data_IF_240912887022
#
_entry.id   IF_240912887022
#
_cell.length_a   1.000
_cell.length_b   1.000
_cell.length_c   1.000
_cell.angle_alpha   90.00
_cell.angle_beta   90.00
_cell.angle_gamma   90.00
#
_symmetry.space_group_name_H-M   'P 1'
#
loop_
_entity.id
_entity.type
_entity.pdbx_description
1 polymer ?
#
# COMPACT_ATOMS: atom_id res chain seq x y z
N UNK A 1 -13.90 -42.79 60.64
CA UNK A 1 -14.38 -41.28 61.48
C UNK A 1 -14.39 -40.48 60.76
N UNK A 2 -16.14 -40.36 60.85
CA UNK A 2 -15.96 -39.28 60.33
C UNK A 2 -16.33 -38.24 61.31
N UNK A 3 -15.55 -36.72 60.82
CA UNK A 3 -15.97 -36.26 61.96
C UNK A 3 -17.32 -35.09 61.62
N UNK A 4 -17.56 -34.54 63.17
CA UNK A 4 -18.69 -33.44 63.38
C UNK A 4 -19.04 -32.48 62.29
N UNK A 5 -18.03 -32.05 61.67
CA UNK A 5 -17.73 -31.00 60.30
C UNK A 5 -18.28 -31.52 59.53
N UNK A 6 -18.29 -32.79 58.86
CA UNK A 6 -18.20 -33.30 58.17
C UNK A 6 -20.27 -34.20 57.88
N UNK A 7 -20.86 -33.77 57.38
CA UNK A 7 -22.20 -34.79 57.30
C UNK A 7 -22.42 -35.00 55.94
N UNK A 8 -22.82 -37.02 55.74
CA UNK A 8 -23.08 -37.43 54.59
C UNK A 8 -24.15 -38.10 55.04
N UNK A 9 -25.19 -37.82 54.34
CA UNK A 9 -26.91 -37.85 54.65
C UNK A 9 -27.25 -37.55 53.07
N UNK A 10 -27.98 -38.76 53.11
CA UNK A 10 -28.82 -39.07 51.40
C UNK A 10 -28.29 -38.60 50.51
N UNK A 11 -28.00 -38.13 49.88
CA UNK A 11 -27.01 -38.33 48.71
C UNK A 11 -25.79 -37.13 48.61
N UNK A 12 -25.83 -36.52 49.68
CA UNK A 12 -24.98 -34.82 49.89
C UNK A 12 -23.74 -35.57 50.54
N UNK A 13 -22.85 -34.78 50.87
CA UNK A 13 -21.52 -34.60 51.18
C UNK A 13 -21.41 -33.08 51.83
N UNK A 14 -21.78 -32.35 53.06
CA UNK A 14 -21.92 -30.81 53.20
C UNK A 14 -20.98 -30.92 54.65
N UNK A 15 -20.52 -29.40 54.70
CA UNK A 15 -20.29 -29.36 56.08
C UNK A 15 -21.11 -28.82 56.90
N UNK A 16 -21.17 -28.67 58.18
CA UNK A 16 -22.15 -28.37 58.94
C UNK A 16 -21.49 -26.79 59.59
N UNK A 17 -20.55 -26.74 59.18
CA UNK A 17 -19.91 -25.14 60.08
C UNK A 17 -20.08 -24.33 59.04
N UNK A 18 -20.72 -22.86 59.08
CA UNK A 18 -20.83 -22.10 58.29
C UNK A 18 -19.51 -21.47 57.91
N UNK A 19 -19.20 -21.53 56.61
CA UNK A 19 -17.80 -21.08 56.08
C UNK A 19 -17.01 -21.62 56.03
N UNK A 20 -17.36 -22.86 56.10
CA UNK A 20 -16.16 -23.99 56.12
C UNK A 20 -16.05 -24.67 54.81
N UNK A 21 -14.68 -24.79 53.97
CA UNK A 21 -14.33 -25.32 52.92
C UNK A 21 -14.43 -27.53 52.79
N UNK A 22 -15.27 -27.51 52.20
CA UNK A 22 -15.21 -28.98 52.06
C UNK A 22 -13.78 -29.25 51.07
N UNK A 23 -12.87 -29.78 51.65
CA UNK A 23 -11.63 -30.34 51.32
C UNK A 23 -11.56 -31.55 50.38
N UNK A 24 -11.43 -31.75 49.35
CA UNK A 24 -10.98 -33.30 49.05
C UNK A 24 -9.45 -33.55 48.14
N UNK A 25 -8.94 -33.95 49.42
CA UNK A 25 -7.06 -34.16 49.19
C UNK A 25 -6.89 -35.44 49.06
N UNK A 26 -6.61 -35.85 47.77
CA UNK A 26 -5.67 -37.02 47.90
C UNK A 26 -5.39 -37.50 48.77
N UNK A 27 -4.11 -38.30 48.98
CA UNK A 27 -3.08 -38.68 49.38
C UNK A 27 -1.86 -39.18 49.15
N UNK A 28 -0.40 -38.45 48.78
CA UNK A 28 0.60 -38.13 47.27
C UNK A 28 0.62 -38.10 46.03
N UNK A 29 0.23 -38.75 45.03
CA UNK A 29 0.14 -38.80 43.53
C UNK A 29 -1.42 -39.26 43.13
N UNK A 30 -2.45 -39.48 44.00
CA UNK A 30 -3.28 -39.67 44.31
C UNK A 30 -4.64 -38.70 43.37
N UNK A 31 -5.65 -39.04 42.82
CA UNK A 31 -6.63 -38.42 41.94
C UNK A 31 -7.71 -38.29 42.29
N UNK A 32 -8.61 -37.33 42.76
CA UNK A 32 -9.93 -37.39 42.90
C UNK A 32 -10.42 -37.47 41.04
N UNK A 33 -11.15 -38.96 41.27
CA UNK A 33 -11.91 -38.87 39.81
C UNK A 33 -13.29 -39.20 39.95
N UNK A 34 -13.98 -37.82 39.47
CA UNK A 34 -15.29 -37.85 39.10
C UNK A 34 -15.73 -37.74 37.31
N UNK A 35 -16.65 -38.83 37.72
CA UNK A 35 -17.07 -39.49 35.86
C UNK A 35 -17.81 -38.63 35.31
N UNK A 36 -18.84 -37.36 36.25
CA UNK A 36 -19.38 -37.00 35.93
C UNK A 36 -19.60 -35.42 36.62
N UNK A 37 -19.19 -34.04 36.31
CA UNK A 37 -19.85 -33.24 37.17
C UNK A 37 -20.27 -32.06 36.67
N UNK A 38 -21.26 -31.45 37.26
CA UNK A 38 -21.90 -30.45 37.25
C UNK A 38 -21.12 -29.27 37.89
N UNK A 39 -20.79 -28.13 37.73
CA UNK A 39 -20.21 -26.92 38.22
C UNK A 39 -20.93 -25.72 37.92
N UNK A 40 -22.04 -25.60 39.02
CA UNK A 40 -22.88 -24.60 38.68
C UNK A 40 -22.42 -23.02 39.49
N UNK A 41 -21.39 -22.55 39.56
CA UNK A 41 -20.39 -21.65 40.20
C UNK A 41 -19.35 -22.05 40.91
N UNK A 42 -18.28 -20.76 41.43
CA UNK A 42 -17.45 -20.84 41.50
C UNK A 42 -16.62 -20.76 40.26
N UNK A 43 -15.08 -20.78 40.74
CA UNK A 43 -13.74 -20.21 39.77
C UNK A 43 -13.10 -21.93 40.19
N UNK A 44 -12.42 -22.30 38.28
CA UNK A 44 -11.71 -23.09 38.11
C UNK A 44 -10.15 -22.52 37.96
N UNK A 45 -9.48 -22.46 38.77
CA UNK A 45 -8.16 -21.99 39.11
C UNK A 45 -7.10 -22.73 39.03
N UNK A 46 -6.10 -22.55 38.08
CA UNK A 46 -4.74 -23.42 37.99
C UNK A 46 -5.25 -24.35 37.31
N UNK A 47 -5.93 -25.01 36.69
CA UNK A 47 -6.11 -26.11 36.26
C UNK A 47 -6.30 -26.15 34.42
N UNK A 48 -5.41 -27.20 34.38
CA UNK A 48 -5.63 -27.59 32.64
C UNK A 48 -6.94 -28.55 32.42
N UNK A 49 -8.05 -27.65 31.41
CA UNK A 49 -9.06 -28.40 30.79
C UNK A 49 -8.91 -29.18 29.67
N UNK A 50 -9.20 -30.20 29.42
CA UNK A 50 -8.83 -30.86 28.79
C UNK A 50 -7.37 -31.59 28.36
N UNK A 51 -6.97 -31.81 29.69
CA UNK A 51 -5.10 -31.74 29.30
C UNK A 51 -5.35 -33.55 28.37
N UNK A 52 -5.42 -34.21 28.66
CA UNK A 52 -5.35 -35.71 27.83
C UNK A 52 -6.54 -36.26 26.77
N UNK A 53 -7.12 -35.72 26.93
CA UNK A 53 -8.96 -35.86 26.00
C UNK A 53 -9.47 -34.46 25.85
N UNK A 54 -9.28 -33.74 24.90
CA UNK A 54 -10.14 -32.18 24.75
C UNK A 54 -10.98 -32.50 24.03
N UNK A 55 -12.50 -32.19 24.56
CA UNK A 55 -13.81 -32.29 23.45
C UNK A 55 -13.90 -31.04 23.72
N UNK A 56 -15.43 -30.21 22.62
CA UNK A 56 -15.65 -29.08 22.94
C UNK A 56 -16.12 -28.52 24.04
N UNK A 57 -15.61 -27.48 23.89
CA UNK A 57 -16.17 -26.52 24.94
C UNK A 57 -17.21 -25.46 24.43
N UNK A 58 -18.57 -25.20 25.18
CA UNK A 58 -19.55 -24.12 24.94
C UNK A 58 -19.39 -23.12 25.93
N UNK A 59 -19.40 -22.27 25.03
CA UNK A 59 -18.74 -20.63 26.06
C UNK A 59 -20.05 -19.64 25.02
N UNK A 60 -20.19 -19.08 25.86
CA UNK A 60 -21.41 -17.34 26.01
C UNK A 60 -20.62 -16.49 25.62
N UNK A 61 -19.21 -16.38 26.60
CA UNK A 61 -18.46 -15.31 26.02
C UNK A 61 -17.13 -16.50 26.80
N UNK A 62 -16.26 -16.23 25.76
CA UNK A 62 -14.35 -16.16 26.37
C UNK A 62 -13.46 -14.85 26.07
N UNK A 63 -13.12 -14.52 27.45
CA UNK A 63 -12.68 -13.44 27.38
C UNK A 63 -10.80 -13.99 28.01
N UNK A 64 -10.09 -13.68 26.85
CA UNK A 64 -8.67 -14.02 27.37
C UNK A 64 -7.70 -12.72 27.56
N UNK A 65 -7.53 -12.59 28.95
CA UNK A 65 -6.86 -11.00 29.58
C UNK A 65 -5.77 -10.96 28.99
N UNK A 66 -4.70 -11.95 28.77
CA UNK A 66 -3.00 -11.27 28.00
C UNK A 66 -3.67 -11.96 26.78
N UNK A 67 -3.53 -13.24 26.22
CA UNK A 67 -3.60 -14.29 25.00
C UNK A 67 -4.49 -15.00 25.05
N UNK A 68 -5.38 -15.16 23.50
CA UNK A 68 -5.88 -16.87 23.39
C UNK A 68 -5.00 -17.19 22.83
N UNK A 69 -4.38 -18.25 22.79
CA UNK A 69 -3.59 -19.29 21.61
C UNK A 69 -4.36 -20.00 20.82
N UNK A 70 -4.90 -19.81 20.25
CA UNK A 70 -5.70 -21.21 19.10
C UNK A 70 -4.97 -21.59 17.59
N UNK A 71 -5.04 -22.17 17.85
CA UNK A 71 -4.24 -23.66 17.65
C UNK A 71 -4.95 -23.44 16.16
N UNK A 72 -4.59 -22.75 14.98
CA UNK A 72 -5.45 -22.86 14.10
C UNK A 72 -6.65 -22.00 13.81
N UNK A 73 -6.41 -20.65 13.58
CA UNK A 73 -8.02 -19.79 14.27
C UNK A 73 -8.92 -20.50 13.44
N UNK A 74 -10.01 -20.21 13.84
CA UNK A 74 -11.37 -20.45 13.22
C UNK A 74 -12.82 -19.66 13.69
N UNK A 75 -12.63 -18.30 12.67
CA UNK A 75 -13.74 -17.63 13.59
C UNK A 75 -15.31 -18.02 12.60
N UNK A 76 -16.06 -18.25 13.50
CA UNK A 76 -17.56 -18.67 12.86
C UNK A 76 -18.16 -17.30 12.17
N UNK A 77 -19.28 -17.53 11.48
CA UNK A 77 -19.90 -16.54 10.70
C UNK A 77 -19.17 -15.56 10.03
N UNK A 78 -18.21 -15.56 9.18
CA UNK A 78 -17.79 -14.91 8.53
C UNK A 78 -16.82 -13.85 8.63
N UNK A 79 -16.52 -13.41 9.87
CA UNK A 79 -16.16 -11.79 10.33
C UNK A 79 -15.06 -12.29 11.28
N UNK A 80 -14.57 -11.77 11.43
CA UNK A 80 -13.26 -10.97 12.14
C UNK A 80 -13.47 -9.32 12.21
N UNK A 81 -13.57 -9.29 13.99
CA UNK A 81 -13.99 -7.76 14.04
C UNK A 81 -13.77 -7.51 15.35
N UNK A 82 -13.51 -5.64 15.53
CA UNK A 82 -13.46 -5.49 16.42
C UNK A 82 -14.52 -4.67 17.89
N UNK A 83 -14.09 -5.20 18.85
CA UNK A 83 -15.52 -5.13 19.50
C UNK A 83 -16.29 -3.39 20.36
N UNK A 84 -14.85 -2.78 20.04
CA UNK A 84 -15.00 -1.40 20.18
C UNK A 84 -14.86 -0.07 19.05
N UNK A 85 -15.75 0.48 19.74
CA UNK A 85 -15.71 1.81 18.78
C UNK A 85 -14.40 2.48 18.47
N UNK A 86 -14.25 2.45 17.53
CA UNK A 86 -12.99 3.23 16.48
C UNK A 86 -11.84 2.30 16.68
N UNK A 87 -11.52 1.15 17.05
CA UNK A 87 -10.65 0.21 17.39
C UNK A 87 -10.03 -0.23 16.04
N UNK A 88 -8.94 -0.20 15.56
CA UNK A 88 -8.70 -0.93 14.21
C UNK A 88 -8.32 -2.36 14.42
N UNK A 89 -9.06 -3.28 13.89
CA UNK A 89 -8.17 -4.67 13.00
C UNK A 89 -6.86 -4.70 13.11
N UNK A 90 -5.73 -5.09 13.84
CA UNK A 90 -4.31 -4.91 13.55
C UNK A 90 -4.07 -6.71 13.09
N UNK A 91 -3.92 -6.77 12.01
CA UNK A 91 -3.57 -8.12 11.63
C UNK A 91 -1.80 -7.95 10.80
N UNK A 92 -0.81 -8.55 12.12
CA UNK A 92 0.63 -8.59 11.77
C UNK A 92 1.64 -9.77 11.77
N UNK A 93 2.57 -9.92 11.04
CA UNK A 93 3.40 -10.97 10.92
C UNK A 93 4.10 -11.05 12.56
N UNK A 94 4.49 -11.94 12.47
CA UNK A 94 5.93 -11.79 14.00
C UNK A 94 7.30 -12.18 13.57
N UNK A 95 8.42 -11.12 13.75
CA UNK A 95 9.56 -10.87 13.28
C UNK A 95 9.19 -10.82 12.05
N UNK A 96 10.44 -11.47 10.99
CA UNK A 96 10.30 -11.37 9.63
C UNK A 96 9.29 -11.88 8.71
N UNK A 97 8.06 -12.36 9.48
CA UNK A 97 6.91 -12.94 9.03
C UNK A 97 5.90 -11.82 8.52
N UNK A 98 5.31 -11.38 6.98
CA UNK A 98 4.40 -10.87 6.47
C UNK A 98 2.89 -11.24 6.70
N UNK A 99 2.18 -10.67 6.27
CA UNK A 99 0.43 -10.93 6.36
C UNK A 99 0.32 -11.14 5.00
N UNK A 100 0.07 -12.45 4.92
CA UNK A 100 -0.32 -13.50 3.77
C UNK A 100 -2.13 -13.80 3.82
N UNK A 101 -2.53 -12.98 2.95
CA UNK A 101 -3.91 -13.42 2.76
C UNK A 101 -4.22 -14.39 1.36
N UNK A 102 -5.08 -15.29 1.27
CA UNK A 102 -5.24 -16.23 -0.07
C UNK A 102 -4.19 -15.90 -0.59
N UNK A 103 -2.81 -16.32 -0.42
CA UNK A 103 -1.57 -16.27 -1.21
C UNK A 103 -0.89 -15.26 -1.65
N UNK A 104 -1.63 -14.23 -1.06
CA UNK A 104 -1.05 -12.81 -1.36
C UNK A 104 -0.07 -12.34 -0.52
N UNK A 105 0.73 -11.88 -0.46
CA UNK A 105 1.60 -11.51 1.04
C UNK A 105 1.88 -9.90 0.84
N UNK A 106 1.17 -9.15 1.97
CA UNK A 106 1.20 -7.54 1.74
C UNK A 106 2.45 -7.33 1.98
N UNK A 107 2.90 -5.67 1.65
CA UNK A 107 3.99 -5.20 2.15
C UNK A 107 4.20 -4.85 3.44
N UNK A 108 5.01 -4.95 4.41
CA UNK A 108 5.30 -4.43 6.06
C UNK A 108 5.33 -3.04 5.91
N UNK A 109 5.41 -2.29 5.02
CA UNK A 109 5.92 -0.80 4.72
C UNK A 109 4.63 -0.37 3.88
N UNK A 110 4.24 1.22 4.77
CA UNK A 110 3.48 1.55 3.62
C UNK A 110 4.58 2.59 2.29
N UNK A 111 3.49 2.45 1.33
CA UNK A 111 4.22 3.68 -0.13
C UNK A 111 4.18 4.70 0.31
N UNK A 112 4.55 5.42 -0.34
CA UNK A 112 4.64 6.49 -1.30
C UNK A 112 3.36 7.03 -1.76
N UNK A 113 2.96 8.52 -1.68
CA UNK A 113 1.84 9.28 -2.20
C UNK A 113 1.63 9.02 -3.43
N UNK A 114 0.94 8.98 -4.26
CA UNK A 114 0.41 8.35 -5.64
C UNK A 114 0.81 6.83 -5.87
N UNK A 115 1.63 6.06 -5.23
CA UNK A 115 2.06 4.81 -5.51
C UNK A 115 0.42 4.14 -5.47
N UNK A 116 0.16 2.72 -5.89
CA UNK A 116 -0.29 2.18 -6.03
C UNK A 116 0.03 0.50 -5.63
N UNK A 117 -1.19 -0.62 -5.22
CA UNK A 117 -0.77 -1.83 -4.53
C UNK A 117 -0.42 -2.75 -6.20
N UNK A 118 0.73 -3.64 -6.31
CA UNK A 118 1.08 -4.13 -6.82
C UNK A 118 1.33 -5.53 -7.20
N UNK A 119 1.24 -6.49 -8.02
CA UNK A 119 1.10 -7.76 -7.61
C UNK A 119 2.80 -8.33 -8.50
N UNK A 120 3.75 -8.87 -8.64
CA UNK A 120 4.78 -9.73 -9.01
C UNK A 120 4.36 -10.87 -9.82
N UNK A 121 2.99 -11.24 -9.50
CA UNK A 121 2.83 -12.39 -10.46
C UNK A 121 2.73 -13.78 -9.79
N UNK A 122 3.89 -13.54 -8.42
CA UNK A 122 4.25 -14.99 -7.74
C UNK A 122 3.50 -14.61 -6.38
N UNK A 123 2.09 -14.31 -6.27
CA UNK A 123 2.34 -13.74 -4.80
C UNK A 123 2.59 -12.65 -4.27
N UNK A 124 3.73 -11.58 -4.06
CA UNK A 124 4.02 -10.62 -3.24
C UNK A 124 3.55 -9.68 -4.41
N UNK A 125 3.11 -8.54 -3.16
CA UNK A 125 2.24 -7.45 -3.45
C UNK A 125 3.03 -6.09 -3.08
N UNK A 126 3.51 -5.44 -3.55
CA UNK A 126 4.22 -4.20 -3.38
C UNK A 126 4.16 -2.55 -3.92
N UNK A 127 4.28 -1.95 -3.32
CA UNK A 127 4.09 -0.23 -3.84
C UNK A 127 4.64 -0.05 -4.55
N UNK A 128 4.02 0.26 -6.11
CA UNK A 128 4.97 0.81 -7.29
C UNK A 128 3.87 1.99 -7.88
N UNK A 129 4.63 3.27 -8.53
CA UNK A 129 4.07 4.72 -8.76
C UNK A 129 3.68 4.45 -10.05
N UNK A 130 2.35 4.86 -10.75
CA UNK A 130 1.45 4.74 -11.72
C UNK A 130 2.59 5.27 -12.89
N UNK A 131 3.18 4.12 -13.73
CA UNK A 131 3.84 4.70 -14.69
C UNK A 131 3.43 3.01 -15.43
N UNK A 132 3.01 3.86 -17.58
CA UNK A 132 3.69 2.80 -18.78
C UNK A 132 5.03 1.94 -18.50
N UNK A 133 5.08 0.89 -18.51
CA UNK A 133 6.26 0.04 -18.39
C UNK A 133 6.56 -0.27 -19.57
N UNK A 134 7.00 0.39 -20.68
CA UNK A 134 7.50 0.10 -21.70
C UNK A 134 8.46 -0.51 -22.39
N UNK A 135 8.66 -1.43 -22.87
CA UNK A 135 9.97 -2.25 -22.82
C UNK A 135 10.72 -1.44 -24.30
N UNK A 136 10.46 -0.80 -25.01
CA UNK A 136 11.01 0.12 -25.67
C UNK A 136 10.92 1.55 -25.71
N UNK A 137 10.37 2.07 -24.76
CA UNK A 137 9.88 3.59 -24.88
C UNK A 137 9.88 4.02 -23.46
N UNK A 138 10.06 5.15 -23.57
CA UNK A 138 9.39 5.97 -21.72
C UNK A 138 8.71 7.10 -22.10
N UNK A 139 7.43 7.44 -21.27
CA UNK A 139 6.40 8.79 -21.19
C UNK A 139 6.80 9.62 -20.24
N UNK A 140 7.44 10.48 -20.34
CA UNK A 140 7.26 12.02 -19.42
C UNK A 140 6.78 13.14 -19.36
N UNK A 141 6.41 13.90 -18.85
CA UNK A 141 5.69 15.31 -18.96
C UNK A 141 6.64 16.19 -18.37
N UNK A 142 6.95 17.82 -18.24
CA UNK A 142 7.35 18.84 -18.13
C UNK A 142 6.47 19.97 -17.85
N UNK A 143 7.21 21.36 -17.15
CA UNK A 143 6.57 22.48 -17.28
C UNK A 143 7.71 23.34 -17.47
N UNK A 144 8.07 24.30 -18.02
CA UNK A 144 9.33 25.67 -18.35
C UNK A 144 8.86 26.44 -18.71
N UNK A 145 8.53 27.49 -18.04
CA UNK A 145 8.47 29.44 -18.22
C UNK A 145 10.34 29.54 -18.80
N UNK A 146 9.74 31.05 -20.15
CA UNK A 146 10.64 31.29 -20.65
C UNK A 146 10.56 32.55 -20.85
N UNK A 147 11.45 33.42 -20.50
CA UNK A 147 11.12 35.03 -20.85
C UNK A 147 11.35 35.28 -22.26
N UNK A 148 10.71 36.58 -22.60
CA UNK A 148 10.45 37.23 -23.53
C UNK A 148 11.72 36.86 -24.31
N UNK A 149 11.56 36.58 -25.88
CA UNK A 149 13.11 36.89 -26.26
C UNK A 149 14.06 35.58 -25.63
N UNK A 150 14.29 35.14 -24.88
CA UNK A 150 15.15 33.75 -24.52
C UNK A 150 14.75 32.94 -25.38
N UNK A 151 16.02 32.14 -25.24
CA UNK A 151 16.22 30.78 -25.78
C UNK A 151 16.53 29.78 -24.56
N UNK A 152 15.33 28.94 -24.32
CA UNK A 152 16.26 27.77 -23.32
C UNK A 152 16.12 26.68 -23.98
N UNK A 153 16.75 25.74 -22.62
CA UNK A 153 16.71 24.01 -23.05
C UNK A 153 15.17 23.80 -22.33
N UNK A 154 14.19 23.19 -23.35
CA UNK A 154 12.73 22.61 -23.11
C UNK A 154 13.09 21.21 -22.29
N UNK A 155 13.89 20.50 -23.00
CA UNK A 155 14.09 19.20 -22.99
C UNK A 155 15.22 18.52 -23.10
N UNK A 156 15.70 17.33 -21.96
CA UNK A 156 16.96 16.55 -22.59
C UNK A 156 16.11 15.07 -22.57
N UNK A 157 17.40 14.30 -23.55
CA UNK A 157 17.26 13.00 -23.22
C UNK A 157 18.41 12.59 -22.93
N UNK A 158 18.95 11.30 -22.69
CA UNK A 158 20.16 10.66 -22.79
C UNK A 158 20.58 9.99 -24.06
N UNK A 159 21.43 10.52 -25.36
CA UNK A 159 21.55 10.07 -26.85
C UNK A 159 22.26 8.29 -26.56
N UNK A 160 22.79 7.97 -25.66
CA UNK A 160 23.37 6.74 -25.32
C UNK A 160 21.97 5.73 -25.02
N UNK A 161 20.81 6.37 -24.47
CA UNK A 161 20.07 4.98 -24.11
C UNK A 161 18.63 5.46 -24.75
N UNK A 162 18.63 6.42 -25.63
CA UNK A 162 17.02 6.83 -26.60
C UNK A 162 17.55 7.40 -28.02
N UNK A 163 17.03 6.91 -28.92
CA UNK A 163 17.55 7.24 -30.49
C UNK A 163 16.67 8.65 -30.92
N UNK A 164 15.24 8.33 -30.19
CA UNK A 164 14.59 9.43 -31.04
C UNK A 164 13.07 10.30 -29.80
N UNK A 165 13.03 11.07 -30.39
CA UNK A 165 11.95 11.55 -29.54
C UNK A 165 10.61 12.35 -30.09
N UNK A 166 9.40 11.75 -29.50
CA UNK A 166 8.59 12.75 -29.93
C UNK A 166 8.21 13.63 -28.65
N UNK A 167 7.34 14.71 -29.28
CA UNK A 167 6.81 15.85 -28.05
C UNK A 167 5.67 16.14 -28.67
N UNK A 168 4.41 15.99 -27.45
CA UNK A 168 3.53 17.04 -27.84
C UNK A 168 3.57 18.25 -27.01
N UNK A 169 3.77 19.70 -26.84
CA UNK A 169 4.16 20.63 -26.75
C UNK A 169 2.56 21.82 -26.72
N UNK A 170 2.40 22.42 -25.23
CA UNK A 170 1.73 23.65 -25.01
C UNK A 170 2.12 24.86 -24.61
N UNK A 171 2.29 25.66 -25.67
CA UNK A 171 3.09 26.88 -25.02
C UNK A 171 1.74 27.85 -24.75
N UNK A 172 1.83 28.88 -23.78
CA UNK A 172 0.84 29.74 -23.48
C UNK A 172 1.61 30.95 -23.29
N UNK A 173 1.27 32.25 -23.57
CA UNK A 173 1.82 33.55 -23.44
C UNK A 173 0.67 34.10 -22.11
N UNK A 174 1.84 34.09 -21.10
CA UNK A 174 0.94 34.64 -19.77
C UNK A 174 0.90 36.24 -19.87
N UNK A 175 0.95 37.28 -20.70
CA UNK A 175 1.13 38.19 -20.84
C UNK A 175 -0.55 38.39 -21.73
N UNK A 176 -0.38 38.02 -23.41
CA UNK A 176 -1.16 38.25 -23.84
C UNK A 176 -2.88 37.64 -24.21
N UNK A 177 -2.41 36.23 -23.30
CA UNK A 177 -3.61 35.02 -23.52
C UNK A 177 -3.64 34.13 -24.35
N UNK A 178 -2.07 34.39 -25.15
CA UNK A 178 -2.51 33.37 -26.56
C UNK A 178 -1.69 31.96 -26.19
N UNK A 179 -2.32 31.20 -26.95
CA UNK A 179 -1.89 29.68 -26.77
C UNK A 179 -1.38 29.11 -28.34
N UNK A 180 -0.72 28.09 -28.08
CA UNK A 180 0.07 27.66 -29.38
C UNK A 180 -0.36 26.14 -28.61
N UNK A 181 -0.45 25.46 -29.91
CA UNK A 181 0.23 23.69 -29.85
C UNK A 181 0.38 23.33 -30.58
N UNK A 182 2.08 22.54 -30.02
CA UNK A 182 3.08 21.93 -31.67
C UNK A 182 3.34 20.71 -31.21
N UNK A 183 3.57 19.55 -32.39
CA UNK A 183 4.07 18.40 -32.34
C UNK A 183 5.61 18.34 -32.89
N UNK A 184 6.51 18.23 -31.95
CA UNK A 184 8.20 18.11 -32.66
C UNK A 184 8.50 16.55 -32.77
N UNK A 185 9.41 16.30 -34.02
CA UNK A 185 9.84 14.71 -33.69
C UNK A 185 11.66 15.38 -33.58
N UNK A 186 11.92 14.41 -32.66
CA UNK A 186 13.83 14.74 -32.79
C UNK A 186 14.06 13.26 -32.87
N UNK A 187 15.46 13.30 -33.64
CA UNK A 187 16.07 12.26 -33.80
C UNK A 187 17.75 12.68 -33.90
N UNK A 188 19.00 11.75 -33.25
CA UNK A 188 20.01 12.13 -33.61
C UNK A 188 20.74 11.10 -34.42
N UNK A 189 21.95 11.10 -34.93
CA UNK A 189 23.08 10.19 -35.20
C UNK A 189 24.72 9.86 -34.02
N UNK A 190 24.32 10.88 -32.61
CA UNK A 190 25.36 11.09 -32.01
C UNK A 190 26.04 11.74 -31.85
N UNK A 191 26.04 12.65 -33.05
CA UNK A 191 27.02 13.73 -33.41
C UNK A 191 26.12 15.10 -32.96
N UNK A 192 24.76 15.17 -33.88
CA UNK A 192 24.00 16.16 -34.46
C UNK A 192 22.61 16.00 -33.89
N UNK A 193 21.76 16.11 -33.89
CA UNK A 193 20.20 16.06 -34.13
C UNK A 193 19.59 16.96 -34.92
N UNK A 194 18.29 16.32 -35.07
CA UNK A 194 17.45 16.75 -36.46
C UNK A 194 15.94 16.98 -35.78
N UNK A 195 15.78 17.63 -35.88
CA UNK A 195 14.61 17.99 -35.69
C UNK A 195 13.11 18.56 -36.84
N UNK A 196 12.20 17.99 -36.72
CA UNK A 196 10.77 18.50 -37.68
C UNK A 196 9.65 18.53 -36.46
N UNK A 197 8.72 20.22 -36.94
CA UNK A 197 8.08 20.69 -36.16
C UNK A 197 6.75 20.75 -37.07
N UNK A 198 5.26 20.03 -36.60
CA UNK A 198 4.08 19.74 -37.22
C UNK A 198 2.92 20.21 -36.44
N UNK A 199 1.90 20.58 -37.13
CA UNK A 199 0.63 20.32 -36.39
C UNK A 199 0.31 21.90 -35.37
N UNK A 200 1.47 22.77 -36.09
CA UNK A 200 1.23 23.91 -34.91
C UNK A 200 -0.20 24.84 -35.22
N UNK A 201 -0.57 24.91 -34.04
CA UNK A 201 -1.96 25.89 -33.91
C UNK A 201 -2.30 26.72 -32.97
N UNK A 202 -2.28 28.18 -33.46
CA UNK A 202 -2.63 28.94 -32.35
C UNK A 202 -3.44 29.39 -32.40
N UNK A 203 -3.90 30.07 -30.96
CA UNK A 203 -5.27 30.47 -30.23
C UNK A 203 -4.82 31.75 -29.91
N UNK A 204 -5.83 32.48 -30.84
CA UNK A 204 -5.70 33.93 -30.10
C UNK A 204 -7.04 35.05 -30.07
N UNK A 205 -6.92 35.77 -28.86
CA UNK A 205 -8.07 36.80 -28.86
C UNK A 205 -7.87 38.21 -29.77
N UNK A 206 -6.75 38.01 -30.31
CA UNK A 206 -6.19 39.46 -31.07
C UNK A 206 -6.07 39.43 -32.05
N UNK A 207 -6.64 38.25 -33.07
CA UNK A 207 -6.23 37.66 -34.36
C UNK A 207 -5.00 37.43 -34.89
N UNK A 208 -4.27 37.30 -34.22
CA UNK A 208 -2.23 37.07 -34.50
C UNK A 208 -2.37 35.03 -34.76
N UNK A 209 -2.15 35.25 -35.89
CA UNK A 209 -1.84 33.65 -35.99
C UNK A 209 -0.47 33.24 -36.13
N UNK A 210 0.18 34.18 -35.23
CA UNK A 210 2.04 33.78 -35.59
C UNK A 210 2.53 32.95 -34.59
N UNK A 211 3.24 32.27 -34.65
CA UNK A 211 3.60 31.20 -33.76
C UNK A 211 4.35 31.96 -32.39
N UNK A 212 4.06 31.52 -31.35
CA UNK A 212 4.75 32.02 -30.11
C UNK A 212 6.31 31.72 -29.55
N UNK A 213 6.81 30.64 -30.67
CA UNK A 213 7.97 29.63 -30.37
C UNK A 213 9.05 29.77 -31.59
N UNK A 214 9.91 29.45 -32.13
CA UNK A 214 10.48 28.45 -32.67
C UNK A 214 11.21 27.41 -31.93
N UNK A 215 11.82 26.03 -32.30
CA UNK A 215 12.34 24.79 -31.95
C UNK A 215 13.58 24.32 -32.72
N UNK A 216 14.67 24.39 -31.76
CA UNK A 216 15.55 23.62 -32.34
C UNK A 216 16.34 22.70 -31.85
N UNK A 217 16.63 21.57 -32.11
CA UNK A 217 17.07 19.98 -31.69
C UNK A 217 19.30 20.41 -31.44
N UNK A 218 19.90 20.02 -30.59
CA UNK A 218 21.46 19.62 -30.56
C UNK A 218 21.85 18.85 -29.73
N UNK A 219 22.89 18.41 -30.06
CA UNK A 219 23.91 17.58 -29.47
C UNK A 219 24.41 18.12 -27.98
N UNK A 220 24.41 17.79 -26.78
CA UNK A 220 24.83 18.64 -25.98
C UNK A 220 25.95 17.70 -24.67
N UNK A 221 27.21 17.18 -24.86
CA UNK A 221 27.28 16.31 -23.89
C UNK A 221 27.48 14.97 -24.36
N UNK A 222 26.48 14.09 -23.08
CA UNK A 222 25.61 13.12 -23.05
C UNK A 222 24.20 13.03 -23.96
N UNK A 223 24.04 14.36 -23.70
CA UNK A 223 22.03 14.52 -24.13
C UNK A 223 22.04 15.17 -25.48
N UNK A 224 20.84 15.01 -25.89
CA UNK A 224 20.18 15.66 -26.75
C UNK A 224 19.37 16.67 -26.44
N UNK A 225 19.36 17.81 -26.80
CA UNK A 225 18.48 18.77 -25.90
C UNK A 225 17.59 18.96 -27.61
N UNK A 226 16.17 19.15 -27.27
CA UNK A 226 14.81 20.14 -27.54
C UNK A 226 15.36 21.70 -26.42
N UNK A 227 15.15 22.62 -28.04
CA UNK A 227 15.28 24.17 -27.55
C UNK A 227 14.25 25.08 -27.86
N UNK A 228 14.06 26.02 -27.44
CA UNK A 228 13.00 26.36 -27.79
C UNK A 228 13.54 27.96 -27.59
N UNK A 229 13.30 28.84 -28.53
CA UNK A 229 13.02 30.46 -28.92
C UNK A 229 11.58 31.24 -28.30
N UNK A 230 11.37 31.63 -27.26
CA UNK A 230 10.35 32.68 -27.19
C UNK A 230 10.53 33.60 -28.05
N UNK A 231 9.40 33.96 -28.95
CA UNK A 231 9.19 34.72 -29.93
C UNK A 231 8.25 36.17 -29.99
N UNK A 232 7.30 35.31 -28.73
CA UNK A 232 6.33 36.39 -28.02
C UNK A 232 6.88 37.90 -27.05
N UNK A 233 6.08 38.62 -26.77
CA UNK A 233 6.22 39.47 -26.47
C UNK A 233 6.62 39.73 -24.84
N UNK A 234 5.56 38.42 -24.98
CA UNK A 234 5.60 38.34 -22.67
C UNK A 234 6.25 36.82 -22.39
N UNK A 235 6.45 36.50 -21.73
CA UNK A 235 6.52 35.03 -20.84
C UNK A 235 5.77 34.32 -21.81
N UNK A 236 6.59 33.21 -21.69
CA UNK A 236 5.88 31.76 -22.38
C UNK A 236 5.78 30.32 -21.17
N UNK A 237 5.00 30.34 -20.65
CA UNK A 237 4.83 28.62 -20.13
C UNK A 237 4.85 27.55 -20.61
N UNK A 238 5.36 26.61 -21.23
CA UNK A 238 5.26 25.31 -21.97
C UNK A 238 5.57 24.20 -20.91
N UNK A 239 3.93 23.33 -21.33
CA UNK A 239 3.50 22.31 -21.01
C UNK A 239 3.95 21.42 -22.21
N UNK A 240 4.80 20.43 -21.89
CA UNK A 240 5.19 18.82 -22.80
C UNK A 240 4.51 17.90 -22.15
N UNK A 241 4.55 16.50 -23.26
CA UNK A 241 4.33 15.76 -23.00
C UNK A 241 5.44 14.66 -24.02
N UNK A 242 6.13 14.14 -23.68
CA UNK A 242 7.25 13.10 -24.45
C UNK A 242 7.63 11.81 -24.44
N UNK A 243 7.31 11.43 -25.57
CA UNK A 243 7.71 9.50 -25.36
C UNK A 243 9.06 9.69 -26.24
N UNK A 244 9.87 8.84 -25.32
CA UNK A 244 11.31 8.49 -26.42
C UNK A 244 11.25 7.10 -26.57
N UNK A 245 12.34 6.39 -27.53
CA UNK A 245 12.26 5.29 -27.66
C UNK A 245 13.63 4.94 -27.67
N UNK A 246 13.49 4.36 -26.95
CA UNK A 246 14.94 3.22 -26.64
C UNK A 246 16.43 2.81 -27.75
N UNK A 247 17.59 2.57 -27.48
CA UNK A 247 18.37 2.22 -28.69
C UNK A 247 18.37 1.27 -28.97
#
# INVERSE_FOLDING_TARGET
LVDSQIQIKDNEITTTQSNSDLVIAPAGTGQVVISKADINGGAIDNTVIGGSTPLAGTFTTLTANTSAVIDGVTITDNKITTNRSNDNLEITGSGTGGVNISGFTFPSADGTSGQFLTTNGLGVLSFATAGASLSHSSISDATTTVASSATATLNTFAKGSFRSAKYFISARDNTNGRNEIVEANVTHDGSDAYIATFGSVVGSTDGHATPLATYTADVSGSDVRLRVTNVSAGSLTFKFQRVVINV
#
